data_IF_071175748841
#
_entry.id   IF_071175748841
#
_cell.length_a   1.000
_cell.length_b   1.000
_cell.length_c   1.000
_cell.angle_alpha   90.00
_cell.angle_beta   90.00
_cell.angle_gamma   90.00
#
_symmetry.space_group_name_H-M   'P 1'
#
loop_
_entity.id
_entity.type
_entity.pdbx_description
1 polymer ?
#
# COMPACT_ATOMS: atom_id res chain seq x y z
N UNK A 1 -15.44 10.18 -26.07
CA UNK A 1 -15.77 9.47 -24.98
C UNK A 1 -15.49 10.22 -23.91
N UNK A 2 -16.00 10.34 -22.49
CA UNK A 2 -16.14 10.85 -21.54
C UNK A 2 -14.87 10.02 -20.56
N UNK A 3 -13.74 10.82 -20.61
CA UNK A 3 -12.74 9.99 -19.39
C UNK A 3 -13.16 10.23 -17.98
N UNK A 4 -13.99 8.56 -17.43
CA UNK A 4 -14.18 8.74 -16.15
C UNK A 4 -13.47 8.73 -15.21
N UNK A 5 -12.65 9.97 -14.67
CA UNK A 5 -11.88 10.41 -13.65
C UNK A 5 -12.53 10.63 -12.32
N UNK A 6 -11.97 10.66 -11.32
CA UNK A 6 -12.49 10.77 -9.72
C UNK A 6 -10.84 11.11 -9.27
N UNK A 7 -10.75 12.27 -8.22
CA UNK A 7 -9.98 12.81 -7.48
C UNK A 7 -9.27 12.41 -6.50
N UNK A 8 -8.64 11.98 -5.65
CA UNK A 8 -8.28 11.05 -4.34
C UNK A 8 -7.58 12.44 -3.54
N UNK A 9 -8.13 12.48 -2.52
CA UNK A 9 -7.96 13.48 -1.93
C UNK A 9 -7.57 13.12 -0.12
N UNK A 10 -5.87 13.01 -0.31
CA UNK A 10 -5.78 12.11 1.52
C UNK A 10 -4.92 13.00 1.81
N UNK A 11 -4.98 13.75 3.21
CA UNK A 11 -4.03 14.34 4.27
C UNK A 11 -3.29 13.35 4.62
N UNK A 12 -2.27 14.11 4.64
CA UNK A 12 -0.87 13.18 5.35
C UNK A 12 -0.16 14.33 6.01
N UNK A 13 1.15 13.64 6.71
CA UNK A 13 2.62 14.48 7.43
C UNK A 13 2.91 15.03 6.32
N UNK A 14 3.36 16.35 6.05
CA UNK A 14 4.64 17.55 4.95
C UNK A 14 5.31 16.27 4.44
N UNK A 15 5.85 16.41 5.85
CA UNK A 15 7.70 15.56 5.56
C UNK A 15 7.34 14.29 5.23
N UNK A 16 6.58 13.81 5.62
CA UNK A 16 6.30 11.93 4.91
C UNK A 16 5.65 12.24 3.47
N UNK A 17 5.18 13.46 2.95
CA UNK A 17 4.73 13.41 1.50
C UNK A 17 6.37 14.38 0.88
N UNK A 18 6.88 15.05 1.04
CA UNK A 18 8.27 15.18 0.69
C UNK A 18 8.41 14.15 0.22
N UNK A 19 9.68 12.97 1.46
CA UNK A 19 10.12 12.24 1.51
C UNK A 19 9.65 10.90 0.59
N UNK A 20 8.50 10.46 0.41
CA UNK A 20 7.91 10.09 -0.63
C UNK A 20 8.03 9.97 -1.88
N UNK A 21 7.71 11.52 -2.03
CA UNK A 21 7.94 12.30 -3.57
C UNK A 21 9.06 11.58 -4.29
N UNK A 22 10.02 12.36 -3.24
CA UNK A 22 11.93 12.43 -3.47
C UNK A 22 11.83 10.67 -4.10
N UNK A 23 11.71 9.61 -3.35
CA UNK A 23 11.92 8.17 -3.43
C UNK A 23 11.11 7.62 -4.03
N UNK A 24 10.08 7.75 -4.76
CA UNK A 24 9.21 7.47 -5.95
C UNK A 24 9.84 8.48 -7.16
N UNK A 25 10.34 9.17 -7.18
CA UNK A 25 11.16 10.13 -8.54
C UNK A 25 12.37 9.37 -8.33
N UNK A 26 13.11 9.15 -7.61
CA UNK A 26 14.39 8.35 -7.65
C UNK A 26 13.78 6.90 -8.41
N UNK A 27 12.85 6.17 -8.37
CA UNK A 27 12.40 4.63 -9.26
C UNK A 27 11.80 5.44 -10.04
N UNK A 28 11.62 6.36 -10.66
CA UNK A 28 11.15 7.07 -11.97
C UNK A 28 9.72 6.76 -12.42
N UNK A 29 8.81 7.35 -11.07
CA UNK A 29 7.59 6.48 -10.58
C UNK A 29 6.79 8.13 -10.09
N UNK A 30 5.76 8.83 -10.99
CA UNK A 30 5.13 9.83 -10.08
C UNK A 30 3.88 9.47 -9.17
N UNK A 31 3.87 10.32 -8.28
CA UNK A 31 3.05 10.01 -7.07
C UNK A 31 1.55 9.55 -7.48
N UNK A 32 1.08 10.21 -8.68
CA UNK A 32 -0.18 9.57 -9.14
C UNK A 32 -0.27 7.87 -9.81
N UNK A 33 1.11 7.52 -10.60
CA UNK A 33 1.51 6.33 -10.94
C UNK A 33 1.21 5.12 -9.72
N UNK A 34 2.59 6.05 -8.70
CA UNK A 34 1.99 4.73 -7.64
C UNK A 34 0.94 4.31 -6.80
N UNK A 35 0.12 5.49 -6.54
CA UNK A 35 -1.14 5.58 -5.93
C UNK A 35 -2.07 4.73 -7.11
N UNK A 36 -2.34 4.90 -8.50
CA UNK A 36 -3.11 4.21 -9.26
C UNK A 36 -2.51 1.96 -9.07
N UNK A 37 -1.04 2.19 -9.41
CA UNK A 37 -0.61 0.86 -9.19
C UNK A 37 -1.04 0.28 -7.69
N UNK A 38 -1.08 0.90 -7.02
CA UNK A 38 -1.55 0.31 -5.42
C UNK A 38 -3.55 0.18 -5.58
N UNK A 39 -4.26 0.53 -6.21
CA UNK A 39 -5.14 0.39 -5.99
C UNK A 39 -5.81 -0.47 -7.28
N UNK A 40 -5.08 -0.54 -8.60
CA UNK A 40 -4.81 -2.10 -9.23
C UNK A 40 -4.60 -3.34 -8.52
N UNK A 41 -3.69 -3.14 -7.38
CA UNK A 41 -3.26 -4.60 -6.79
C UNK A 41 -4.20 -4.57 -6.12
N UNK A 42 -4.87 -3.77 -5.06
CA UNK A 42 -5.93 -4.31 -4.47
C UNK A 42 -7.00 -4.70 -5.13
N UNK A 43 -7.51 -4.38 -6.08
CA UNK A 43 -8.66 -4.42 -6.72
C UNK A 43 -8.42 -6.22 -7.55
N UNK A 44 -7.05 -6.34 -8.22
CA UNK A 44 -6.33 -7.75 -8.56
C UNK A 44 -7.06 -8.82 -7.64
N UNK A 45 -6.02 -8.59 -6.42
CA UNK A 45 -5.83 -9.49 -5.31
C UNK A 45 -6.79 -9.24 -4.07
N UNK A 46 -7.72 -9.21 -4.41
CA UNK A 46 -9.07 -8.51 -3.25
C UNK A 46 -8.22 -8.48 -2.05
N UNK A 47 -6.95 -7.48 -1.78
CA UNK A 47 -6.16 -7.63 -0.64
C UNK A 47 -5.18 -6.21 -0.96
N UNK A 48 -4.97 -5.94 0.74
CA UNK A 48 -3.97 -4.82 0.77
C UNK A 48 -2.24 -5.87 0.18
N UNK A 49 -1.94 -4.77 -0.85
CA UNK A 49 -0.28 -5.13 -1.17
C UNK A 49 0.72 -5.27 -0.14
N UNK A 50 0.63 -4.19 1.21
CA UNK A 50 1.56 -4.44 1.96
C UNK A 50 0.73 -5.37 2.83
N UNK A 51 2.38 -6.00 3.71
CA UNK A 51 2.11 -6.97 5.08
C UNK A 51 1.74 -6.04 6.11
N UNK A 52 0.63 -6.02 6.91
CA UNK A 52 0.39 -5.35 7.54
C UNK A 52 0.43 -5.81 8.90
N UNK A 53 2.22 -5.30 9.12
CA UNK A 53 2.47 -5.86 10.17
C UNK A 53 2.50 -4.93 11.95
N UNK A 54 1.06 -5.22 12.51
CA UNK A 54 0.68 -4.66 13.42
C UNK A 54 2.05 -4.57 14.63
N UNK A 55 2.84 -4.05 14.72
CA UNK A 55 3.45 -3.81 16.28
C UNK A 55 3.26 -4.14 17.34
N UNK A 56 3.13 -5.78 17.59
CA UNK A 56 2.69 -5.97 18.79
C UNK A 56 1.77 -7.27 18.83
N UNK A 57 0.94 -7.49 17.98
CA UNK A 57 0.52 -8.84 17.62
C UNK A 57 1.27 -9.99 16.86
N UNK A 58 1.70 -10.88 17.90
CA UNK A 58 2.71 -12.31 17.37
C UNK A 58 1.37 -13.09 16.60
N UNK A 59 1.85 -12.69 15.69
CA UNK A 59 0.83 -13.36 14.37
C UNK A 59 0.81 -15.03 15.40
N UNK A 60 -0.20 -15.70 15.81
CA UNK A 60 -0.76 -16.28 16.20
C UNK A 60 -0.65 -17.88 15.04
N UNK A 61 0.46 -17.68 15.15
CA UNK A 61 1.10 -18.69 14.33
C UNK A 61 0.50 -20.44 15.34
N UNK A 62 0.01 -20.73 14.30
CA UNK A 62 -0.95 -21.85 14.80
C UNK A 62 -0.04 -23.04 15.12
N UNK A 63 0.09 -23.66 16.33
CA UNK A 63 1.41 -24.05 16.78
C UNK A 63 0.62 -25.53 16.12
N UNK A 64 0.97 -25.69 15.09
CA UNK A 64 1.01 -27.50 15.00
C UNK A 64 1.52 -28.17 16.25
N UNK A 65 0.54 -29.27 16.96
CA UNK A 65 0.57 -30.09 17.77
C UNK A 65 1.36 -30.55 17.38
N UNK A 66 3.03 -30.99 18.08
CA UNK A 66 3.70 -32.09 17.67
C UNK A 66 2.61 -32.97 18.62
N UNK A 67 2.12 -34.26 18.47
CA UNK A 67 2.17 -36.07 19.40
C UNK A 67 0.95 -36.35 18.48
N UNK A 68 1.22 -36.85 17.21
CA UNK A 68 2.18 -38.47 17.95
C UNK A 68 2.45 -39.54 16.66
#
# INVERSE_FOLDING_TARGET
>A
MATHTSMLHVRMDSELKAQAIEALNAMGLSTSDAVRLLFHRIVADQAFPLELRVPGRASLEEQVPVDK
#
